data_IF_696224697145
#
_entry.id   IF_696224697145
#
_cell.length_a   1.000
_cell.length_b   1.000
_cell.length_c   1.000
_cell.angle_alpha   90.00
_cell.angle_beta   90.00
_cell.angle_gamma   90.00
#
_symmetry.space_group_name_H-M   'P 1'
#
loop_
_entity.id
_entity.type
_entity.pdbx_description
1 polymer ?
#
# COMPACT_ATOMS: atom_id res chain seq x y z
N UNK A 1 14.62 26.78 -42.47
CA UNK A 1 14.64 26.86 -40.69
C UNK A 1 13.92 26.79 -40.13
N UNK A 2 14.48 26.11 -39.27
CA UNK A 2 13.99 24.45 -38.60
C UNK A 2 13.77 25.49 -37.14
N UNK A 3 12.44 26.36 -37.15
CA UNK A 3 12.55 27.20 -35.80
C UNK A 3 12.04 25.71 -34.71
N UNK A 4 13.11 25.22 -33.68
CA UNK A 4 12.82 24.73 -32.57
C UNK A 4 11.88 26.01 -31.76
N UNK A 5 10.73 25.98 -31.72
CA UNK A 5 10.15 26.15 -30.90
C UNK A 5 10.40 25.39 -29.21
N UNK A 6 11.53 25.20 -28.70
CA UNK A 6 12.01 24.95 -27.54
C UNK A 6 11.02 26.00 -26.34
N UNK A 7 9.92 25.49 -26.31
CA UNK A 7 9.11 26.32 -24.49
C UNK A 7 9.95 25.68 -23.68
N UNK A 8 10.44 27.07 -23.51
CA UNK A 8 11.39 26.55 -21.54
C UNK A 8 10.31 25.43 -20.73
N UNK A 9 11.18 24.12 -20.38
CA UNK A 9 10.46 23.36 -19.46
C UNK A 9 9.36 24.01 -18.52
N UNK A 10 8.52 24.08 -18.88
CA UNK A 10 7.24 24.19 -18.23
C UNK A 10 7.06 23.96 -16.85
N UNK A 11 7.28 24.24 -15.68
CA UNK A 11 7.11 23.51 -14.86
C UNK A 11 6.13 23.66 -14.07
N UNK A 12 4.92 22.66 -14.44
CA UNK A 12 3.80 22.83 -13.61
C UNK A 12 3.68 23.14 -11.96
N UNK A 13 3.30 23.75 -11.32
CA UNK A 13 3.92 23.32 -10.02
C UNK A 13 2.13 23.37 -9.30
N UNK A 14 1.14 23.20 -9.79
CA UNK A 14 -0.10 23.26 -9.86
C UNK A 14 -0.97 22.10 -10.26
N UNK A 15 -1.75 21.26 -9.82
CA UNK A 15 -2.59 20.41 -10.18
C UNK A 15 -3.03 20.74 -11.90
N UNK A 16 -3.36 20.02 -12.51
CA UNK A 16 -3.56 19.95 -14.00
C UNK A 16 -5.02 19.54 -14.03
N UNK A 17 -6.49 19.85 -13.98
CA UNK A 17 -7.70 19.10 -14.01
C UNK A 17 -7.79 19.45 -15.84
N UNK A 18 -7.63 17.73 -16.32
CA UNK A 18 -8.01 17.78 -17.71
C UNK A 18 -9.28 17.30 -17.81
N UNK A 19 -9.81 17.90 -18.98
CA UNK A 19 -11.31 16.77 -19.13
C UNK A 19 -11.45 15.83 -19.89
N UNK A 20 -12.30 15.15 -20.33
CA UNK A 20 -12.61 13.60 -20.25
C UNK A 20 -11.95 12.86 -21.23
N UNK A 21 -11.03 12.82 -21.74
CA UNK A 21 -10.04 12.65 -22.52
C UNK A 21 -8.62 12.81 -22.25
N UNK A 22 -7.37 12.43 -21.20
CA UNK A 22 -5.95 12.70 -20.97
C UNK A 22 -5.60 11.63 -22.02
N UNK A 23 -5.28 11.98 -22.74
CA UNK A 23 -4.09 10.96 -23.87
C UNK A 23 -2.62 11.72 -23.37
N UNK A 24 -1.74 10.65 -22.50
CA UNK A 24 -0.29 11.01 -22.57
C UNK A 24 -0.03 10.59 -24.05
N UNK A 25 0.91 11.33 -24.69
CA UNK A 25 1.58 10.79 -25.75
C UNK A 25 3.20 11.07 -25.17
N UNK A 26 3.74 9.78 -25.27
CA UNK A 26 5.11 10.38 -24.36
C UNK A 26 5.00 9.05 -23.01
N UNK A 27 6.15 8.84 -22.29
CA UNK A 27 6.49 8.31 -21.44
C UNK A 27 6.67 8.95 -20.00
N UNK A 28 5.65 8.79 -19.37
CA UNK A 28 5.53 9.33 -17.77
C UNK A 28 7.38 8.79 -17.00
N UNK A 29 8.84 9.78 -16.97
CA UNK A 29 9.80 9.12 -16.12
C UNK A 29 10.17 9.19 -15.00
N UNK A 30 9.15 9.83 -14.22
CA UNK A 30 9.18 9.46 -12.28
C UNK A 30 8.11 9.79 -12.05
N UNK A 31 7.60 9.11 -10.85
CA UNK A 31 6.40 9.42 -9.83
C UNK A 31 7.51 9.37 -8.80
N UNK A 32 7.06 10.40 -8.13
CA UNK A 32 7.58 11.13 -6.46
C UNK A 32 7.26 9.68 -5.19
N UNK A 33 6.35 9.17 -5.83
CA UNK A 33 5.58 7.81 -5.02
C UNK A 33 5.22 7.00 -5.46
N UNK A 34 5.29 5.70 -4.87
CA UNK A 34 5.83 4.08 -5.04
C UNK A 34 4.93 2.82 -5.14
N UNK A 35 3.94 3.07 -5.07
CA UNK A 35 2.76 2.59 -4.90
C UNK A 35 1.24 2.79 -5.93
N UNK A 36 0.75 1.87 -6.02
CA UNK A 36 -0.55 1.18 -6.45
C UNK A 36 -1.66 1.24 -5.98
N UNK A 37 -2.58 2.57 -5.62
CA UNK A 37 -3.81 2.02 -5.09
C UNK A 37 -4.87 2.33 -5.51
N UNK A 38 -5.84 1.81 -4.47
CA UNK A 38 -7.58 2.12 -4.80
C UNK A 38 -8.33 2.17 -3.74
N UNK A 39 -9.08 3.51 -3.97
CA UNK A 39 -10.17 3.37 -2.92
C UNK A 39 -11.36 2.37 -2.89
N UNK A 40 -11.14 2.47 -2.15
CA UNK A 40 -12.33 1.11 -1.17
C UNK A 40 -13.22 1.95 0.10
N UNK A 41 -14.60 1.34 0.12
CA UNK A 41 -15.37 1.74 0.66
C UNK A 41 -15.07 1.36 2.53
N UNK A 42 -14.76 1.90 3.81
CA UNK A 42 -14.67 1.18 5.16
C UNK A 42 -15.26 1.95 6.33
N UNK A 43 -15.55 0.68 6.98
CA UNK A 43 -16.23 0.88 7.75
C UNK A 43 -15.65 2.07 9.03
N UNK A 44 -14.67 2.48 9.33
CA UNK A 44 -13.62 3.51 10.16
C UNK A 44 -12.51 3.99 8.84
N UNK A 45 -12.62 5.20 9.25
CA UNK A 45 -11.44 6.10 8.57
C UNK A 45 -9.79 5.40 9.60
N UNK A 46 -9.02 4.97 8.55
CA UNK A 46 -7.99 4.24 8.98
C UNK A 46 -6.49 4.97 8.84
N UNK A 47 -6.00 5.05 9.76
CA UNK A 47 -4.52 5.62 9.30
C UNK A 47 -3.60 4.41 8.87
N UNK A 48 -3.13 5.45 7.70
CA UNK A 48 -1.89 4.93 6.77
C UNK A 48 -1.08 3.93 7.72
N UNK A 49 -0.58 2.39 6.35
CA UNK A 49 0.05 1.73 7.56
C UNK A 49 -1.16 0.19 8.16
N UNK A 50 -2.49 0.85 8.11
CA UNK A 50 -3.42 -0.25 8.72
C UNK A 50 -3.18 -0.99 7.77
N UNK A 51 -3.11 -2.28 7.85
CA UNK A 51 -3.20 -3.88 7.28
C UNK A 51 -4.89 -3.97 7.64
N UNK A 52 -5.26 -3.85 6.30
CA UNK A 52 -6.89 -4.40 6.06
C UNK A 52 -7.17 -5.90 5.69
N UNK A 53 -8.20 -5.95 5.54
CA UNK A 53 -8.94 -7.81 4.63
C UNK A 53 -10.24 -6.89 4.07
N UNK A 54 -10.54 -7.80 3.33
CA UNK A 54 -12.02 -7.89 2.66
C UNK A 54 -13.14 -8.40 3.41
N UNK A 55 -14.21 -7.68 3.70
CA UNK A 55 -15.20 -8.32 4.29
C UNK A 55 -15.61 -6.78 5.97
N UNK A 56 -16.28 -7.04 6.84
CA UNK A 56 -17.20 -6.00 7.69
C UNK A 56 -18.25 -5.74 6.80
N UNK A 57 -18.63 -4.18 7.58
CA UNK A 57 -20.07 -4.04 6.85
C UNK A 57 -19.81 -3.09 5.43
N UNK A 58 -18.29 -2.62 5.09
CA UNK A 58 -17.76 -2.38 3.97
C UNK A 58 -16.98 -3.19 3.53
N UNK A 59 -16.40 -2.57 2.52
CA UNK A 59 -15.85 -2.92 1.50
C UNK A 59 -14.33 -3.74 2.00
N UNK A 60 -13.50 -3.01 2.89
CA UNK A 60 -12.86 -3.17 3.57
C UNK A 60 -12.76 -3.06 5.42
N UNK A 61 -12.37 -3.72 6.06
CA UNK A 61 -12.11 -3.53 7.93
C UNK A 61 -10.94 -3.71 8.16
N UNK A 62 -9.86 -3.79 8.97
CA UNK A 62 -8.27 -4.09 9.46
C UNK A 62 -8.92 -5.52 10.20
N UNK A 63 -7.52 -6.20 9.66
CA UNK A 63 -7.26 -6.98 10.59
C UNK A 63 -7.44 -7.53 11.79
N UNK A 64 -7.71 -8.48 12.34
CA UNK A 64 -7.56 -8.61 13.69
C UNK A 64 -7.21 -9.97 14.15
N UNK A 65 -6.98 -10.87 13.20
CA UNK A 65 -6.41 -12.41 13.52
C UNK A 65 -4.78 -12.90 13.14
N UNK A 66 -4.21 -13.58 13.43
CA UNK A 66 -3.32 -13.99 13.05
C UNK A 66 -3.45 -14.59 11.52
N UNK A 67 -2.54 -14.74 10.57
CA UNK A 67 -2.44 -15.69 9.61
C UNK A 67 -4.27 -15.46 8.66
N UNK A 68 -4.72 -13.99 8.81
CA UNK A 68 -5.87 -13.81 8.30
C UNK A 68 -6.02 -14.22 7.04
N UNK A 69 -6.94 -15.10 6.29
CA UNK A 69 -7.30 -15.83 5.02
C UNK A 69 -7.44 -14.62 4.37
N UNK A 70 -8.23 -13.28 4.59
CA UNK A 70 -8.79 -12.27 3.78
C UNK A 70 -7.63 -10.88 3.66
N UNK A 71 -6.80 -11.53 4.14
CA UNK A 71 -5.77 -10.40 4.08
C UNK A 71 -5.72 -9.85 2.18
N UNK A 72 -5.80 -8.38 2.54
CA UNK A 72 -5.81 -7.73 1.31
C UNK A 72 -5.02 -6.97 0.63
N UNK A 73 -4.95 -5.48 1.61
CA UNK A 73 -3.51 -5.23 1.44
C UNK A 73 -3.34 -3.55 2.72
N UNK A 74 -3.02 -2.80 2.16
CA UNK A 74 -2.54 -1.80 3.23
C UNK A 74 -2.88 -0.22 2.81
N UNK A 75 -3.54 0.36 3.59
CA UNK A 75 -3.88 1.60 3.89
C UNK A 75 -2.28 2.27 3.33
N UNK A 76 -2.43 3.04 2.03
CA UNK A 76 -1.64 4.31 1.86
C UNK A 76 -1.76 5.26 2.37
N UNK A 77 -0.53 6.11 1.99
CA UNK A 77 -0.91 7.98 2.73
C UNK A 77 -0.87 8.80 1.57
N UNK A 78 -0.15 8.25 0.42
CA UNK A 78 0.35 8.67 -0.59
C UNK A 78 0.68 7.96 -1.53
N UNK A 79 -0.25 7.16 -2.72
CA UNK A 79 -0.05 6.61 -3.78
C UNK A 79 0.13 7.66 -4.86
N UNK A 80 1.00 7.24 -5.67
CA UNK A 80 1.73 7.48 -7.28
C UNK A 80 0.63 7.33 -7.93
N UNK A 81 0.04 6.09 -7.98
CA UNK A 81 -1.70 6.19 -8.74
C UNK A 81 -2.85 6.17 -7.71
N UNK A 82 -4.28 6.33 -7.94
CA UNK A 82 -4.81 5.87 -7.22
C UNK A 82 -6.31 5.92 -8.37
N UNK A 83 -6.90 4.70 -8.22
CA UNK A 83 -8.33 3.86 -8.67
C UNK A 83 -9.34 4.29 -8.44
N UNK A 84 -10.00 4.35 -9.12
CA UNK A 84 -11.67 4.75 -7.98
C UNK A 84 -12.00 6.28 -7.51
N UNK A 85 -11.10 7.13 -8.15
CA UNK A 85 -11.35 8.29 -6.80
C UNK A 85 -12.86 9.08 -7.15
N UNK A 86 -13.76 8.39 -8.11
CA UNK A 86 -14.91 8.95 -7.72
C UNK A 86 -15.84 8.01 -6.65
N UNK A 87 -15.25 7.08 -5.83
CA UNK A 87 -15.67 6.59 -4.44
C UNK A 87 -16.59 7.64 -3.66
N UNK A 88 -17.91 6.96 -3.62
CA UNK A 88 -18.62 7.85 -2.29
C UNK A 88 -18.57 6.90 -1.17
N UNK A 89 -19.20 8.63 0.33
CA UNK A 89 -18.79 7.68 1.48
C UNK A 89 -17.08 7.59 2.12
N UNK A 90 -17.31 6.98 2.85
CA UNK A 90 -16.55 6.77 4.11
C UNK A 90 -15.35 5.89 3.17
N UNK A 91 -13.66 6.17 2.60
CA UNK A 91 -13.19 5.32 1.69
C UNK A 91 -11.77 5.81 2.23
N UNK A 92 -11.00 4.61 2.19
CA UNK A 92 -9.43 4.51 2.38
C UNK A 92 -8.70 4.47 0.75
N UNK A 93 -7.35 4.62 0.97
CA UNK A 93 -6.81 3.98 -0.57
C UNK A 93 -6.09 3.12 0.10
N UNK A 94 -6.52 1.54 -0.47
CA UNK A 94 -5.44 0.63 -0.05
C UNK A 94 -4.46 0.29 -1.34
N UNK A 95 -3.21 0.02 -0.76
CA UNK A 95 -2.27 -0.21 -1.82
C UNK A 95 -2.48 -1.54 -2.12
N UNK A 96 -2.11 -1.84 -3.84
CA UNK A 96 -2.14 -2.74 -3.89
C UNK A 96 -0.91 -3.21 -4.29
N UNK A 97 -0.35 -2.85 -5.18
CA UNK A 97 1.07 -3.46 -5.13
C UNK A 97 2.08 -1.96 -5.01
N UNK A 98 3.63 -2.23 -5.09
CA UNK A 98 4.68 -1.40 -4.89
C UNK A 98 4.78 -0.77 -3.68
N UNK A 99 5.70 -0.20 -3.38
CA UNK A 99 6.28 0.14 -1.45
C UNK A 99 5.38 1.11 -0.90
N UNK A 100 4.90 0.27 0.29
CA UNK A 100 3.90 1.44 1.35
C UNK A 100 4.47 1.63 2.98
N UNK A 101 4.84 2.04 3.50
CA UNK A 101 4.37 2.26 4.72
C UNK A 101 3.47 0.88 5.82
N UNK A 102 3.75 0.26 6.44
CA UNK A 102 2.97 -0.71 6.78
C UNK A 102 3.29 -1.11 8.90
N UNK A 103 2.37 -0.65 9.56
CA UNK A 103 2.26 -1.05 10.99
C UNK A 103 3.10 -2.62 11.07
N UNK A 104 4.02 -2.96 12.26
CA UNK A 104 4.80 -3.88 12.24
C UNK A 104 4.72 -3.79 13.83
N UNK A 105 4.67 -4.53 14.29
CA UNK A 105 4.92 -5.45 16.24
C UNK A 105 6.20 -6.54 15.87
N UNK A 106 6.79 -5.98 16.49
CA UNK A 106 7.86 -7.42 16.84
C UNK A 106 9.31 -6.60 16.35
N UNK A 107 10.04 -7.12 16.52
CA UNK A 107 11.64 -7.06 15.64
C UNK A 107 11.42 -7.75 14.50
N UNK A 108 11.70 -7.00 13.30
CA UNK A 108 12.06 -7.66 11.87
C UNK A 108 12.90 -7.15 11.09
N UNK A 109 13.20 -7.82 10.01
CA UNK A 109 14.67 -7.79 9.25
C UNK A 109 14.26 -7.71 8.13
N UNK A 110 14.92 -6.86 6.93
CA UNK A 110 14.42 -6.79 5.31
C UNK A 110 14.66 -8.10 4.87
N UNK A 111 13.91 -7.90 3.93
CA UNK A 111 13.74 -9.29 3.15
C UNK A 111 12.54 -10.08 3.94
N UNK A 112 12.18 -10.17 5.64
CA UNK A 112 11.45 -10.91 5.99
C UNK A 112 9.90 -10.77 5.29
N UNK A 113 9.27 -11.78 5.10
CA UNK A 113 7.41 -11.80 4.79
C UNK A 113 7.12 -11.81 6.18
N UNK A 114 5.91 -10.83 5.88
CA UNK A 114 4.84 -10.09 7.07
C UNK A 114 3.80 -11.31 6.52
N UNK A 115 3.06 -11.31 7.93
CA UNK A 115 1.59 -11.36 8.19
C UNK A 115 1.00 -11.10 9.02
N UNK A 116 -0.25 -11.19 9.11
CA UNK A 116 -1.07 -10.36 10.09
C UNK A 116 -1.18 -10.80 11.62
N UNK A 117 -1.05 -9.98 11.93
CA UNK A 117 -0.90 -10.16 14.05
C UNK A 117 -2.09 -10.45 14.47
N UNK A 118 -2.39 -10.82 15.81
CA UNK A 118 -3.72 -10.69 16.74
C UNK A 118 -3.91 -8.76 17.07
N UNK A 119 -2.55 -8.04 16.89
CA UNK A 119 -2.99 -6.80 16.62
C UNK A 119 -3.66 -6.20 15.68
N UNK A 120 -4.80 -5.31 15.64
CA UNK A 120 -5.89 -4.70 15.18
C UNK A 120 -5.04 -4.11 13.72
N UNK A 121 -5.40 -4.51 12.88
CA UNK A 121 -4.59 -3.65 11.66
C UNK A 121 -2.76 -3.65 11.48
N UNK A 122 -2.10 -4.89 12.02
CA UNK A 122 -0.97 -4.89 12.32
C UNK A 122 -0.66 -6.25 11.94
N UNK A 123 0.74 -6.12 11.40
CA UNK A 123 1.48 -7.11 10.47
C UNK A 123 2.56 -7.47 11.45
N UNK A 124 2.94 -8.88 11.96
CA UNK A 124 4.59 -8.95 12.20
C UNK A 124 5.22 -9.86 11.32
N UNK A 125 6.55 -9.99 11.22
CA UNK A 125 7.63 -11.32 10.74
C UNK A 125 6.60 -12.95 10.33
N UNK A 126 7.05 -13.44 9.78
CA UNK A 126 7.24 -14.64 9.93
C UNK A 126 7.77 -15.23 10.79
N UNK A 127 7.38 -16.01 12.11
CA UNK A 127 8.54 -17.08 12.56
C UNK A 127 9.06 -17.86 11.35
N UNK A 128 10.30 -18.53 12.02
CA UNK A 128 10.92 -19.61 11.37
C UNK A 128 10.24 -20.67 11.67
N UNK A 129 9.84 -21.46 12.28
CA UNK A 129 8.90 -22.66 12.51
C UNK A 129 8.21 -22.84 11.61
N UNK A 130 7.19 -21.21 11.32
CA UNK A 130 5.92 -21.21 10.51
C UNK A 130 6.18 -21.40 9.02
N UNK A 131 7.21 -20.95 8.63
CA UNK A 131 8.07 -21.80 7.72
C UNK A 131 8.39 -22.91 6.51
N UNK A 132 8.45 -23.50 7.93
CA UNK A 132 8.29 -25.19 7.86
C UNK A 132 6.39 -26.14 7.80
N UNK A 133 5.64 -25.39 7.67
CA UNK A 133 4.39 -25.96 7.89
C UNK A 133 3.47 -25.74 6.59
N UNK A 134 3.80 -25.09 5.74
CA UNK A 134 3.61 -24.94 4.44
C UNK A 134 2.53 -24.05 4.38
N UNK A 135 3.03 -22.76 4.21
CA UNK A 135 2.17 -21.33 5.00
C UNK A 135 1.82 -21.08 3.49
N UNK A 136 0.24 -21.07 3.40
CA UNK A 136 -0.32 -20.26 2.06
C UNK A 136 -0.41 -18.41 1.75
N UNK A 137 0.70 -18.72 0.93
CA UNK A 137 1.36 -17.82 0.19
C UNK A 137 0.20 -16.31 0.41
N UNK A 138 -1.39 -16.68 0.21
CA UNK A 138 -2.29 -15.76 -0.08
C UNK A 138 -2.74 -15.05 1.35
N UNK A 139 -1.92 -15.70 2.34
CA UNK A 139 -2.00 -14.89 3.63
C UNK A 139 -0.90 -13.92 4.16
N UNK A 140 0.19 -13.68 2.92
CA UNK A 140 1.46 -12.65 3.20
C UNK A 140 0.61 -11.63 2.80
N UNK A 141 1.19 -10.71 3.88
CA UNK A 141 1.06 -9.08 3.66
C UNK A 141 1.83 -8.51 2.68
N UNK A 142 3.00 -8.93 2.86
CA UNK A 142 4.18 -8.19 1.64
C UNK A 142 5.09 -8.71 2.58
N UNK A 143 6.40 -7.75 2.08
CA UNK A 143 8.20 -7.96 2.13
C UNK A 143 8.37 -6.93 2.89
N UNK A 144 9.00 -6.92 3.98
CA UNK A 144 10.13 -5.92 4.70
C UNK A 144 11.04 -5.13 3.77
N UNK A 145 11.24 -4.04 3.58
CA UNK A 145 12.19 -3.08 2.96
C UNK A 145 13.25 -2.89 3.83
N UNK A 146 13.27 -2.51 5.61
CA UNK A 146 13.89 -2.56 5.95
C UNK A 146 13.74 -3.13 7.37
N UNK A 147 14.94 -3.00 8.23
CA UNK A 147 14.85 -3.52 9.55
C UNK A 147 13.58 -2.41 10.81
N UNK A 148 13.59 -3.17 11.89
CA UNK A 148 13.08 -2.99 12.86
C UNK A 148 13.38 -3.69 14.20
N UNK A 149 14.21 -2.74 14.91
CA UNK A 149 14.80 -3.40 16.39
C UNK A 149 13.83 -3.05 17.36
N UNK A 150 12.90 -2.85 17.20
CA UNK A 150 11.67 -2.80 18.42
C UNK A 150 10.51 -3.59 18.83
N UNK A 151 10.39 -4.14 20.14
CA UNK A 151 9.48 -4.87 20.07
C UNK A 151 7.75 -4.59 19.93
N UNK A 152 7.72 -2.82 20.20
CA UNK A 152 6.06 -2.13 20.17
C UNK A 152 6.15 -2.24 18.72
N UNK A 153 4.85 -1.69 18.31
CA UNK A 153 3.76 -1.54 17.29
C UNK A 153 5.17 -0.18 16.64
N UNK A 154 5.61 -0.42 15.31
CA UNK A 154 6.27 0.57 14.33
C UNK A 154 5.70 1.04 12.88
N UNK A 155 6.37 2.02 12.32
CA UNK A 155 6.09 1.84 10.72
C UNK A 155 7.35 1.54 9.98
N UNK A 156 7.22 0.54 9.44
CA UNK A 156 8.57 0.54 8.19
C UNK A 156 8.03 0.55 6.86
N UNK A 157 8.90 0.67 6.02
CA UNK A 157 8.46 0.48 4.32
C UNK A 157 8.60 -1.04 3.85
N UNK A 158 7.80 -1.57 3.50
CA UNK A 158 6.80 -2.77 2.99
C UNK A 158 6.73 -2.91 1.52
N UNK A 159 7.06 -3.76 0.55
CA UNK A 159 6.74 -3.58 -0.96
C UNK A 159 5.57 -4.89 -0.81
N UNK A 160 4.40 -4.79 -1.34
CA UNK A 160 3.14 -5.22 -1.55
C UNK A 160 2.89 -5.64 -3.40
N UNK A 161 2.25 -6.64 -2.99
CA UNK A 161 1.98 -7.13 -4.76
C UNK A 161 3.06 -8.43 -4.90
N UNK A 162 4.21 -8.44 -4.42
CA UNK A 162 5.22 -9.28 -4.86
C UNK A 162 5.36 -10.46 -3.59
N UNK A 163 4.78 -11.46 -3.90
CA UNK A 163 4.33 -12.50 -2.73
C UNK A 163 5.56 -13.71 -3.09
#
# INVERSE_FOLDING_TARGET
>A
DSGTNGFPANKIEAGITLGTDLKMHGTATTAEYADLAELYTSDVAYESGTVVKIGGEAEVTQTTIEHCPEVFGIVSSNPAYLMNSGAEGLTVPVALEGRVPCKVIGEVRKGQRLVTSTEAGVARAIASYEKEVGMDWFRVVGRALENKDTLGVGLIEVVVGVK
#
